data_IF_250389564843
#
_entry.id   IF_250389564843
#
_cell.length_a   1.000
_cell.length_b   1.000
_cell.length_c   1.000
_cell.angle_alpha   90.00
_cell.angle_beta   90.00
_cell.angle_gamma   90.00
#
_symmetry.space_group_name_H-M   'P 1'
#
loop_
_entity.id
_entity.type
_entity.pdbx_description
1 polymer ?
#
# COMPACT_ATOMS: atom_id res chain seq x y z
N UNK A 1 -75.31 -58.81 0.55
CA UNK A 1 -74.98 -57.39 0.13
C UNK A 1 -73.69 -57.30 1.34
N UNK A 2 -72.81 -57.19 1.85
CA UNK A 2 -71.73 -56.34 1.43
C UNK A 2 -72.00 -55.13 2.37
N UNK A 3 -70.84 -55.29 3.18
CA UNK A 3 -69.50 -54.19 3.48
C UNK A 3 -68.41 -54.26 4.55
N UNK A 4 -67.57 -54.60 3.97
CA UNK A 4 -66.54 -54.76 4.17
C UNK A 4 -66.04 -53.32 4.96
N UNK A 5 -65.49 -53.60 6.09
CA UNK A 5 -64.88 -52.42 7.05
C UNK A 5 -62.97 -52.52 6.68
N UNK A 6 -62.77 -51.37 6.05
CA UNK A 6 -61.02 -51.46 5.37
C UNK A 6 -60.87 -50.20 6.81
N UNK A 7 -60.13 -50.46 7.45
CA UNK A 7 -58.98 -49.44 8.07
C UNK A 7 -57.93 -49.17 7.50
N UNK A 8 -57.20 -47.94 7.23
CA UNK A 8 -55.87 -47.49 6.38
C UNK A 8 -54.93 -47.35 7.65
N UNK A 9 -53.87 -47.54 7.81
CA UNK A 9 -52.78 -47.53 8.23
C UNK A 9 -52.30 -46.57 8.01
N UNK A 10 -52.13 -45.09 8.83
CA UNK A 10 -51.03 -44.03 8.57
C UNK A 10 -49.53 -44.28 8.68
N UNK A 11 -49.11 -44.30 7.57
CA UNK A 11 -47.50 -44.65 8.01
C UNK A 11 -46.95 -43.29 8.03
N UNK A 12 -46.10 -42.81 9.12
CA UNK A 12 -45.51 -41.70 9.53
C UNK A 12 -44.37 -41.74 8.53
N UNK A 13 -43.77 -41.19 7.52
CA UNK A 13 -42.55 -40.89 7.05
C UNK A 13 -42.28 -39.59 7.40
N UNK A 14 -40.86 -40.17 8.08
CA UNK A 14 -40.11 -39.03 8.66
C UNK A 14 -39.27 -38.91 7.62
N UNK A 15 -39.47 -37.48 7.54
CA UNK A 15 -38.20 -36.89 6.32
C UNK A 15 -37.35 -36.40 7.01
N UNK A 16 -35.91 -37.27 7.36
CA UNK A 16 -34.96 -36.96 7.70
C UNK A 16 -34.21 -35.70 6.44
N UNK A 17 -34.50 -34.22 6.99
CA UNK A 17 -33.19 -33.11 5.82
C UNK A 17 -32.17 -33.12 6.30
N UNK A 18 -31.22 -34.19 5.38
CA UNK A 18 -30.09 -33.75 5.50
C UNK A 18 -29.40 -32.55 5.16
N UNK A 19 -28.69 -31.77 6.13
CA UNK A 19 -28.21 -30.70 5.41
C UNK A 19 -26.93 -30.93 4.93
N UNK A 20 -26.53 -31.45 3.30
CA UNK A 20 -26.08 -31.60 2.54
C UNK A 20 -25.15 -30.25 2.54
N UNK A 21 -23.90 -29.59 3.18
CA UNK A 21 -23.30 -28.91 3.36
C UNK A 21 -22.36 -29.04 2.15
N UNK A 22 -22.66 -28.28 0.70
CA UNK A 22 -21.86 -28.40 -0.15
C UNK A 22 -21.07 -27.24 -0.84
N UNK A 23 -19.82 -28.00 -0.12
CA UNK A 23 -18.25 -26.95 -0.08
C UNK A 23 -18.79 -26.71 -1.68
N UNK A 24 -19.11 -25.82 -2.18
CA UNK A 24 -19.28 -24.97 -3.25
C UNK A 24 -17.13 -24.74 -4.35
N UNK A 25 -17.40 -25.57 -5.22
CA UNK A 25 -15.17 -25.30 -5.49
C UNK A 25 -15.27 -24.38 -5.39
N UNK A 26 -14.64 -23.78 -5.13
CA UNK A 26 -13.49 -22.32 -5.05
C UNK A 26 -13.43 -21.82 -6.52
N UNK A 27 -14.43 -21.39 -7.27
CA UNK A 27 -14.41 -20.85 -8.46
C UNK A 27 -12.89 -20.16 -8.55
N UNK A 28 -12.11 -20.87 -9.47
CA UNK A 28 -10.49 -20.39 -9.93
C UNK A 28 -11.23 -19.61 -11.38
N UNK A 29 -11.46 -18.12 -11.33
CA UNK A 29 -12.02 -17.33 -12.00
C UNK A 29 -11.13 -17.01 -13.28
N UNK A 30 -11.22 -16.97 -14.55
CA UNK A 30 -9.44 -17.08 -15.19
C UNK A 30 -9.21 -15.71 -15.41
N UNK A 31 -7.81 -15.48 -15.11
CA UNK A 31 -6.35 -14.71 -14.55
C UNK A 31 -6.31 -14.35 -15.91
N UNK A 32 -5.90 -13.33 -16.09
CA UNK A 32 -5.39 -12.24 -16.98
C UNK A 32 -3.93 -11.17 -16.52
N UNK A 33 -3.43 -12.22 -15.60
CA UNK A 33 -2.02 -11.89 -14.71
C UNK A 33 -1.20 -13.10 -14.72
N UNK A 34 -0.20 -13.05 -14.79
CA UNK A 34 0.78 -13.44 -15.13
C UNK A 34 1.39 -14.25 -12.95
N UNK A 35 0.20 -14.52 -13.22
CA UNK A 35 0.27 -14.99 -11.40
C UNK A 35 1.56 -16.05 -11.67
N UNK A 36 2.39 -16.04 -10.74
CA UNK A 36 3.47 -17.14 -10.55
C UNK A 36 2.63 -18.35 -10.04
N UNK A 37 2.95 -19.14 -10.83
CA UNK A 37 2.06 -21.07 -10.45
C UNK A 37 1.87 -21.10 -9.11
N UNK A 38 2.39 -20.44 -8.33
CA UNK A 38 2.16 -20.87 -6.92
C UNK A 38 1.67 -19.75 -5.38
N UNK A 39 0.69 -18.80 -6.78
CA UNK A 39 0.32 -17.92 -5.85
C UNK A 39 -1.46 -18.36 -5.49
N UNK A 40 -1.59 -17.96 -4.59
CA UNK A 40 -3.06 -18.45 -4.20
C UNK A 40 -4.38 -16.54 -4.20
N UNK A 41 -5.14 -17.41 -4.95
CA UNK A 41 -6.03 -15.49 -4.90
C UNK A 41 -7.10 -16.27 -4.22
N UNK A 42 -7.96 -15.17 -3.71
CA UNK A 42 -9.43 -15.30 -3.13
C UNK A 42 -10.00 -14.05 -3.74
N UNK A 43 -11.32 -13.86 -3.61
CA UNK A 43 -12.30 -13.02 -3.69
C UNK A 43 -11.46 -11.38 -2.74
N UNK A 44 -11.44 -10.31 -3.22
CA UNK A 44 -11.24 -9.36 -2.63
C UNK A 44 -11.81 -8.88 -1.36
N UNK A 45 -12.98 -9.22 -1.29
CA UNK A 45 -13.47 -9.07 -0.38
C UNK A 45 -13.53 -10.28 0.87
N UNK A 46 -13.06 -11.38 0.49
CA UNK A 46 -12.99 -12.47 1.40
C UNK A 46 -11.41 -12.43 2.06
N UNK A 47 -10.40 -11.09 1.59
CA UNK A 47 -8.87 -11.54 2.41
C UNK A 47 -9.47 -11.12 4.05
N UNK A 48 -8.97 -11.74 4.68
CA UNK A 48 -8.74 -11.22 6.00
C UNK A 48 -8.36 -10.55 6.57
N UNK A 49 -8.19 -9.21 6.81
CA UNK A 49 -7.47 -8.21 7.45
C UNK A 49 -6.63 -8.73 8.43
N UNK A 50 -5.39 -7.85 8.45
CA UNK A 50 -4.63 -8.09 9.80
C UNK A 50 -5.08 -7.25 11.22
N UNK A 51 -5.13 -7.59 11.99
CA UNK A 51 -5.23 -6.57 13.73
C UNK A 51 -4.20 -5.54 13.41
N UNK A 52 -4.25 -4.35 14.16
CA UNK A 52 -3.39 -3.20 13.57
C UNK A 52 -2.24 -3.95 14.76
N UNK A 53 -1.05 -3.89 13.52
CA UNK A 53 0.22 -4.45 14.65
C UNK A 53 1.26 -3.61 13.83
N UNK A 54 1.85 -2.54 14.00
CA UNK A 54 3.68 -1.90 14.24
C UNK A 54 4.67 -2.86 14.29
N UNK A 55 5.85 -2.82 13.71
CA UNK A 55 7.12 -3.01 14.30
C UNK A 55 7.77 -3.33 15.42
N UNK A 56 8.18 -3.82 15.83
CA UNK A 56 8.39 -4.07 17.60
C UNK A 56 9.35 -3.16 17.87
N UNK A 57 10.27 -2.76 16.83
CA UNK A 57 11.31 -2.27 17.32
C UNK A 57 10.71 -0.89 16.23
N UNK A 58 11.12 0.54 16.55
CA UNK A 58 10.71 1.82 15.60
C UNK A 58 9.11 1.59 15.21
N UNK A 59 7.90 0.76 15.99
CA UNK A 59 6.66 0.95 15.63
C UNK A 59 5.91 1.92 15.91
N UNK A 60 6.47 2.84 17.06
CA UNK A 60 6.17 4.05 17.63
C UNK A 60 6.07 5.54 16.58
N UNK A 61 6.83 5.23 15.56
CA UNK A 61 6.77 6.20 14.38
C UNK A 61 5.89 5.69 13.56
N UNK A 62 5.93 4.48 13.20
CA UNK A 62 5.24 4.02 12.21
C UNK A 62 3.46 4.30 12.96
N UNK A 63 2.82 4.61 14.01
CA UNK A 63 1.92 4.72 14.60
C UNK A 63 1.82 6.06 14.57
N UNK A 64 2.74 6.93 15.40
CA UNK A 64 2.94 8.08 15.72
C UNK A 64 2.61 9.27 14.28
N UNK A 65 2.96 8.60 12.97
CA UNK A 65 2.87 9.36 11.83
C UNK A 65 1.95 8.88 10.47
N UNK A 66 1.11 7.29 11.19
CA UNK A 66 0.24 7.03 10.49
C UNK A 66 -0.89 7.80 9.68
N UNK A 67 -0.79 8.28 8.33
CA UNK A 67 -1.51 8.92 7.88
C UNK A 67 -3.18 8.48 7.92
N UNK A 68 -3.63 9.71 8.05
CA UNK A 68 -5.65 10.14 7.50
C UNK A 68 -5.48 10.15 6.60
N UNK A 69 -7.04 9.53 6.16
CA UNK A 69 -7.10 9.46 4.68
C UNK A 69 -8.43 9.41 4.49
N UNK A 70 -8.92 10.73 3.69
CA UNK A 70 -10.48 10.63 3.51
C UNK A 70 -10.31 10.50 1.90
N UNK A 71 -11.69 9.08 1.29
CA UNK A 71 -11.61 8.62 0.31
C UNK A 71 -12.51 9.36 -0.79
N UNK A 72 -12.17 10.03 -1.01
CA UNK A 72 -13.06 11.27 -1.71
C UNK A 72 -13.86 10.05 -3.19
N UNK A 73 -12.95 9.74 -3.81
CA UNK A 73 -13.38 8.79 -5.03
C UNK A 73 -12.51 7.39 -5.48
N UNK A 74 -13.45 6.78 -5.99
CA UNK A 74 -12.40 5.37 -6.73
C UNK A 74 -12.80 4.31 -5.39
N UNK A 75 -12.08 3.06 -5.31
CA UNK A 75 -12.53 2.06 -4.30
C UNK A 75 -11.90 2.54 -3.20
N UNK A 76 -12.22 2.32 -1.75
CA UNK A 76 -11.94 2.09 -0.59
C UNK A 76 -10.90 1.30 -0.73
N UNK A 77 -9.77 1.50 0.23
CA UNK A 77 -8.55 0.75 0.79
C UNK A 77 -9.31 -0.89 1.28
N UNK A 78 -8.96 -1.82 0.28
CA UNK A 78 -8.90 -3.30 1.24
C UNK A 78 -7.45 -3.91 1.67
N UNK A 79 -7.37 -5.19 2.38
CA UNK A 79 -6.52 -6.02 2.87
C UNK A 79 -6.42 -6.52 0.92
N UNK A 80 -5.31 -6.50 0.83
CA UNK A 80 -4.05 -7.11 -0.15
C UNK A 80 -3.74 -8.78 -0.33
N UNK A 81 -3.49 -8.76 0.77
CA UNK A 81 -2.90 -10.16 1.58
C UNK A 81 -3.39 -10.63 2.94
N UNK A 82 -3.39 -12.10 2.99
CA UNK A 82 -3.94 -12.34 4.31
C UNK A 82 -2.90 -13.16 4.97
N UNK A 83 -2.87 -13.42 6.50
CA UNK A 83 -2.24 -14.69 7.51
C UNK A 83 -1.68 -15.20 6.53
N UNK A 84 -2.59 -16.11 5.74
CA UNK A 84 -1.75 -17.34 4.91
C UNK A 84 -1.39 -16.82 3.66
N UNK A 85 -0.91 -15.54 3.38
CA UNK A 85 -0.25 -15.31 2.16
C UNK A 85 -1.31 -15.84 0.71
N UNK A 86 -2.93 -15.87 0.83
CA UNK A 86 -3.93 -15.67 0.52
C UNK A 86 -4.02 -14.27 -0.08
N UNK A 87 -3.92 -13.48 -1.38
CA UNK A 87 -3.90 -12.87 -2.18
C UNK A 87 -5.33 -12.11 -2.50
N UNK A 88 -5.87 -11.02 -2.54
CA UNK A 88 -7.13 -10.72 -2.85
C UNK A 88 -7.12 -10.84 -4.62
N UNK A 89 -7.96 -10.75 -5.09
CA UNK A 89 -8.17 -11.01 -6.89
C UNK A 89 -8.36 -9.51 -7.37
N UNK A 90 -8.13 -8.77 -6.72
CA UNK A 90 -9.03 -7.51 -7.39
C UNK A 90 -10.19 -7.32 -7.71
N UNK A 91 -10.63 -6.36 -8.30
CA UNK A 91 -12.27 -6.43 -9.00
C UNK A 91 -11.72 -6.40 -10.67
N UNK A 92 -13.31 -6.52 -11.10
CA UNK A 92 -12.71 -6.99 -13.14
C UNK A 92 -13.47 -5.28 -12.96
N UNK A 93 -12.58 -4.39 -13.88
CA UNK A 93 -12.35 -2.87 -14.50
C UNK A 93 -14.12 -2.77 -15.14
N UNK A 94 -15.03 -3.36 -15.10
CA UNK A 94 -16.53 -3.41 -15.71
C UNK A 94 -17.20 -1.82 -15.54
N UNK A 95 -17.37 -1.57 -14.04
CA UNK A 95 -17.72 -0.52 -13.67
C UNK A 95 -17.23 0.99 -12.94
N UNK A 96 -17.65 2.30 -13.09
CA UNK A 96 -16.69 3.14 -12.57
C UNK A 96 -17.07 3.37 -11.12
N UNK A 97 -16.23 4.22 -10.82
CA UNK A 97 -16.62 4.75 -9.13
C UNK A 97 -16.15 3.35 -8.55
N UNK A 98 -17.17 3.37 -7.37
CA UNK A 98 -17.00 2.64 -5.79
C UNK A 98 -17.59 1.05 -6.38
N UNK A 99 -18.28 1.14 -7.39
CA UNK A 99 -19.22 0.04 -7.43
C UNK A 99 -18.13 -1.70 -7.35
N UNK A 100 -19.01 -2.11 -6.38
CA UNK A 100 -18.12 -3.31 -5.73
C UNK A 100 -17.15 -3.25 -4.83
N UNK A 101 -16.30 -2.15 -4.60
CA UNK A 101 -15.44 -1.63 -3.66
C UNK A 101 -15.64 -0.47 -2.40
N UNK A 102 -16.76 -0.34 -2.59
CA UNK A 102 -17.22 0.57 -1.18
C UNK A 102 -17.72 0.01 0.18
N UNK A 103 -16.93 -1.18 0.35
CA UNK A 103 -17.48 -1.63 1.88
C UNK A 103 -15.60 -2.32 1.90
N UNK A 104 -14.91 -1.66 1.71
CA UNK A 104 -13.26 -2.03 2.48
C UNK A 104 -13.58 -1.66 4.06
N UNK A 105 -14.62 -1.27 4.64
CA UNK A 105 -14.62 -0.99 6.07
C UNK A 105 -13.45 -0.45 6.96
N UNK A 106 -12.33 -0.28 7.90
CA UNK A 106 -11.65 0.34 7.70
C UNK A 106 -10.49 0.16 7.05
N UNK A 107 -10.47 -0.62 6.01
CA UNK A 107 -9.09 -0.97 5.33
C UNK A 107 -8.26 -1.31 6.18
N UNK A 108 -6.74 -1.89 5.57
CA UNK A 108 -5.63 -2.36 5.78
C UNK A 108 -4.74 -1.08 5.27
N UNK A 109 -3.51 -0.34 5.80
CA UNK A 109 -2.78 -0.12 5.66
C UNK A 109 -1.22 -0.23 6.18
N UNK A 110 -0.66 -0.54 5.06
CA UNK A 110 0.97 -1.48 5.14
C UNK A 110 2.10 -0.56 5.23
N UNK A 111 2.81 -0.91 6.44
CA UNK A 111 3.78 0.36 6.31
C UNK A 111 5.56 -0.09 6.29
N UNK A 112 6.46 0.52 5.83
CA UNK A 112 7.39 0.44 5.77
C UNK A 112 8.36 1.41 5.70
N UNK A 113 9.56 1.22 7.00
CA UNK A 113 10.46 2.24 7.25
C UNK A 113 11.95 1.71 6.21
N UNK A 114 12.15 2.67 5.65
CA UNK A 114 13.62 3.01 5.19
C UNK A 114 14.47 4.49 4.96
N UNK A 115 15.53 4.02 4.39
CA UNK A 115 16.71 5.34 3.84
C UNK A 115 16.20 5.91 2.38
N UNK A 116 16.45 7.02 1.99
CA UNK A 116 17.13 7.60 0.95
C UNK A 116 18.08 8.83 0.95
N UNK A 117 19.18 9.06 0.59
CA UNK A 117 20.23 10.09 0.58
C UNK A 117 20.43 10.36 1.92
N UNK A 118 20.56 9.34 2.81
CA UNK A 118 20.39 9.45 4.39
C UNK A 118 19.97 9.75 5.10
N UNK A 119 18.25 9.97 4.42
CA UNK A 119 17.28 10.56 5.38
C UNK A 119 16.44 9.55 5.53
N UNK A 120 15.55 9.39 6.57
CA UNK A 120 14.85 8.51 6.79
C UNK A 120 13.03 8.50 6.00
N UNK A 121 12.78 7.95 6.27
CA UNK A 121 11.19 7.56 5.86
C UNK A 121 10.18 6.60 5.56
N UNK A 122 9.13 7.24 5.88
CA UNK A 122 8.01 5.73 6.46
C UNK A 122 6.77 5.99 5.42
N UNK A 123 6.62 4.66 4.85
CA UNK A 123 5.73 4.30 3.75
C UNK A 123 4.71 4.16 3.83
N UNK A 124 3.88 4.20 3.76
CA UNK A 124 2.02 3.90 4.42
C UNK A 124 1.83 3.37 2.87
N UNK A 125 1.31 1.98 2.60
CA UNK A 125 0.76 2.06 1.34
C UNK A 125 -0.42 1.59 1.29
N UNK A 126 -1.43 1.57 1.03
CA UNK A 126 -3.05 1.14 0.66
C UNK A 126 -3.15 0.36 -0.77
N UNK A 127 -3.70 -0.77 -0.79
CA UNK A 127 -4.33 -1.07 -1.79
C UNK A 127 -5.94 -1.62 -2.35
N UNK A 128 -5.84 -1.21 -3.29
CA UNK A 128 -7.52 -0.58 -4.30
C UNK A 128 -7.68 -2.14 -4.87
N UNK A 129 -9.12 -2.70 -5.00
CA UNK A 129 -9.26 -3.96 -5.63
C UNK A 129 -9.38 -3.30 -7.19
N UNK A 130 -9.66 -2.27 -7.75
CA UNK A 130 -9.63 -1.98 -9.15
C UNK A 130 -9.53 -0.15 -9.39
N UNK A 131 -8.95 0.51 -9.89
CA UNK A 131 -8.78 1.76 -10.69
C UNK A 131 -9.43 2.36 -11.75
N UNK A 132 -10.54 2.54 -11.53
CA UNK A 132 -11.12 3.11 -12.78
C UNK A 132 -11.99 2.07 -13.53
N UNK A 133 -11.95 2.16 -14.36
CA UNK A 133 -12.62 1.10 -16.00
C UNK A 133 -11.74 0.39 -16.37
N UNK A 134 -10.03 0.01 -16.24
CA UNK A 134 -9.05 0.40 -17.21
C UNK A 134 -8.49 -0.99 -16.09
N UNK A 135 -8.36 -0.93 -14.65
CA UNK A 135 -6.94 -1.43 -13.90
C UNK A 135 -7.55 -2.14 -13.25
N UNK A 136 -7.73 -3.15 -13.39
CA UNK A 136 -7.69 -4.53 -11.58
C UNK A 136 -6.36 -4.16 -11.42
N UNK A 137 -6.69 -4.64 -9.71
CA UNK A 137 -5.41 -3.28 -8.70
C UNK A 137 -4.80 -2.23 -9.10
N UNK A 138 -4.99 -1.31 -7.60
CA UNK A 138 -3.69 -0.75 -7.82
C UNK A 138 -3.21 -0.14 -6.40
N UNK A 139 -1.81 -0.21 -6.25
CA UNK A 139 -1.82 0.88 -4.91
C UNK A 139 -1.16 1.87 -5.49
N UNK A 140 -1.45 2.42 -3.99
CA UNK A 140 -1.40 4.41 -3.73
C UNK A 140 -0.39 4.31 -2.60
N UNK A 141 0.35 5.00 -2.69
CA UNK A 141 1.19 5.54 -1.27
C UNK A 141 2.07 6.87 -0.92
N UNK A 142 2.04 6.93 0.38
CA UNK A 142 2.38 8.64 0.94
C UNK A 142 4.10 8.02 1.64
N UNK A 143 5.00 8.50 1.82
CA UNK A 143 5.99 8.62 2.35
C UNK A 143 6.36 9.74 3.42
N UNK A 144 6.06 10.03 4.50
CA UNK A 144 6.03 10.65 5.82
C UNK A 144 7.93 10.95 5.92
N UNK A 145 8.68 11.91 5.55
CA UNK A 145 9.70 12.16 5.77
C UNK A 145 10.04 12.77 7.21
N UNK A 146 10.90 12.24 7.57
CA UNK A 146 11.31 12.64 9.44
C UNK A 146 12.86 13.42 9.38
N UNK A 147 12.52 14.34 10.43
CA UNK A 147 13.88 14.53 10.93
C UNK A 147 14.11 14.32 11.96
N UNK A 148 15.39 13.91 13.10
CA UNK A 148 15.49 14.10 14.48
C UNK A 148 16.16 15.17 15.05
N UNK A 149 15.28 15.30 16.61
CA UNK A 149 16.54 16.66 17.14
C UNK A 149 16.64 16.26 18.52
N UNK A 150 16.92 15.16 18.53
CA UNK A 150 17.30 14.39 19.98
C UNK A 150 17.79 13.02 19.74
N UNK A 151 18.53 12.73 20.97
CA UNK A 151 19.32 11.33 21.06
C UNK A 151 18.84 9.60 21.52
N UNK A 152 17.83 10.23 22.39
CA UNK A 152 16.73 8.76 22.85
C UNK A 152 16.33 8.51 21.67
N UNK A 153 16.42 7.27 21.05
CA UNK A 153 16.18 6.59 20.43
C UNK A 153 14.53 5.75 20.63
N UNK A 154 14.36 5.74 21.83
CA UNK A 154 12.89 5.47 22.41
C UNK A 154 11.86 6.03 22.68
N UNK A 155 12.38 7.75 22.41
CA UNK A 155 11.37 8.77 22.30
C UNK A 155 11.14 9.39 20.95
N UNK A 156 9.77 8.67 20.24
CA UNK A 156 9.78 9.30 19.30
C UNK A 156 9.19 10.52 19.29
N UNK A 157 9.30 11.64 19.94
CA UNK A 157 8.62 12.79 20.45
C UNK A 157 9.97 13.94 19.89
N UNK A 158 11.29 12.94 19.89
CA UNK A 158 12.50 14.20 19.44
C UNK A 158 11.86 13.37 17.53
N UNK A 159 11.50 13.10 17.05
CA UNK A 159 11.18 12.73 15.34
C UNK A 159 10.02 13.70 15.26
N UNK A 160 9.85 14.38 13.97
CA UNK A 160 9.20 15.26 13.13
C UNK A 160 8.93 15.22 12.05
N UNK A 161 8.12 14.92 10.84
CA UNK A 161 7.91 15.73 9.98
C UNK A 161 8.37 16.59 9.45
N UNK A 162 9.47 16.51 8.34
CA UNK A 162 9.72 17.69 7.30
C UNK A 162 9.23 17.74 5.96
N UNK A 163 8.44 16.47 5.59
CA UNK A 163 7.92 16.77 4.13
C UNK A 163 7.01 15.55 3.53
N UNK A 164 6.49 15.51 2.89
CA UNK A 164 4.97 14.16 2.28
C UNK A 164 5.29 14.61 1.11
N UNK A 165 5.17 13.10 0.64
CA UNK A 165 6.08 12.80 -0.74
C UNK A 165 4.59 11.60 -0.85
N UNK A 166 3.53 11.48 -2.35
CA UNK A 166 2.61 10.98 -2.60
C UNK A 166 2.40 10.39 -3.61
N UNK A 167 2.02 9.28 -3.87
CA UNK A 167 1.56 8.65 -4.96
C UNK A 167 0.54 9.77 -6.13
N UNK A 168 0.53 10.33 -6.84
CA UNK A 168 -0.97 11.20 -7.96
C UNK A 168 -0.65 10.05 -9.19
N UNK A 169 -0.10 9.35 -9.56
CA UNK A 169 -0.26 7.73 -9.77
C UNK A 169 0.75 6.77 -9.58
N UNK A 170 0.50 5.26 -10.16
CA UNK A 170 1.04 4.31 -9.81
C UNK A 170 2.68 4.00 -9.77
N UNK A 171 3.11 5.14 -10.27
CA UNK A 171 4.47 5.84 -10.40
C UNK A 171 5.13 6.87 -10.30
N UNK A 172 4.18 7.78 -10.38
CA UNK A 172 4.51 9.02 -10.55
C UNK A 172 3.95 9.97 -8.84
N UNK A 173 5.16 10.46 -8.32
CA UNK A 173 5.09 11.44 -7.07
C UNK A 173 4.82 12.86 -6.98
N UNK A 174 4.01 13.37 -6.23
CA UNK A 174 3.67 14.73 -5.91
C UNK A 174 4.05 14.82 -4.32
N UNK A 175 4.68 16.07 -3.97
CA UNK A 175 5.40 16.02 -2.73
C UNK A 175 5.33 17.76 -2.19
N UNK A 176 4.91 17.74 -0.75
CA UNK A 176 4.64 19.04 -0.28
C UNK A 176 5.38 19.07 0.80
N UNK A 177 5.67 20.46 1.91
CA UNK A 177 6.51 20.52 3.21
C UNK A 177 5.56 21.87 3.91
N UNK A 178 4.70 22.28 3.32
CA UNK A 178 3.83 23.38 3.77
C UNK A 178 1.97 23.71 3.63
N UNK A 179 1.69 22.42 2.40
CA UNK A 179 0.55 22.49 1.95
C UNK A 179 -0.62 21.27 2.33
N UNK A 180 -0.02 20.52 3.73
CA UNK A 180 -0.40 19.75 4.55
C UNK A 180 -0.93 19.99 5.94
N UNK A 181 -2.56 19.76 6.18
CA UNK A 181 -3.14 19.57 7.96
C UNK A 181 -2.52 18.82 8.16
N UNK A 182 -2.00 18.78 9.82
CA UNK A 182 -1.86 17.54 10.73
C UNK A 182 -3.37 17.17 11.89
N UNK A 183 -3.27 16.68 11.99
CA UNK A 183 -4.20 15.63 13.83
C UNK A 183 -3.22 15.66 15.00
N UNK A 184 -3.19 16.26 16.09
CA UNK A 184 -2.67 15.24 16.83
C UNK A 184 -2.75 13.41 17.02
N UNK A 185 -1.47 13.32 17.07
CA UNK A 185 -1.07 11.89 17.40
C UNK A 185 -0.98 11.69 19.12
N UNK A 186 -1.66 10.73 19.83
CA UNK A 186 -1.66 10.31 21.06
C UNK A 186 -0.15 9.40 21.56
N UNK A 187 0.40 9.36 20.00
CA UNK A 187 1.63 8.97 20.31
C UNK A 187 2.59 9.90 20.65
N UNK A 188 3.72 9.58 21.90
CA UNK A 188 4.35 10.27 22.38
C UNK A 188 4.20 11.48 23.08
N UNK A 189 3.75 12.82 22.04
CA UNK A 189 3.69 14.14 22.68
C UNK A 189 2.18 14.91 22.51
N UNK A 190 1.09 13.89 22.17
CA UNK A 190 -0.34 14.37 21.74
C UNK A 190 -0.26 15.42 20.80
N UNK A 191 0.46 15.51 19.70
CA UNK A 191 1.58 16.70 18.79
C UNK A 191 0.73 16.30 17.60
N UNK A 192 0.36 17.06 16.64
CA UNK A 192 -0.40 17.30 15.15
C UNK A 192 1.05 16.64 14.21
N UNK A 193 0.98 15.14 14.07
CA UNK A 193 1.88 14.58 13.62
C UNK A 193 1.31 13.28 12.35
N UNK A 194 -0.23 12.88 12.73
CA UNK A 194 -1.10 12.44 11.50
C UNK A 194 -1.24 13.70 10.15
N UNK A 195 -0.84 13.42 9.25
CA UNK A 195 -0.74 14.16 8.13
C UNK A 195 -2.45 13.70 7.81
N UNK A 196 -2.82 14.30 7.12
CA UNK A 196 -4.24 14.31 6.23
C UNK A 196 -4.25 14.45 5.31
N UNK A 197 -4.13 13.54 4.46
CA UNK A 197 -4.49 13.24 2.91
C UNK A 197 -6.20 12.84 2.50
N UNK A 198 -5.94 13.05 1.42
CA UNK A 198 -7.29 12.68 0.40
C UNK A 198 -6.86 12.04 -1.15
N UNK A 199 -7.84 10.52 -1.22
CA UNK A 199 -7.53 9.92 -2.80
C UNK A 199 -8.44 10.02 -3.68
N UNK A 200 -8.20 10.32 -4.66
CA UNK A 200 -9.59 10.04 -5.60
C UNK A 200 -9.28 9.49 -7.13
N UNK A 201 -9.66 8.43 -6.97
CA UNK A 201 -9.39 8.00 -8.38
C UNK A 201 -7.59 7.37 -8.48
N UNK A 202 -6.75 6.75 -7.03
CA UNK A 202 -5.66 6.71 -7.49
C UNK A 202 -4.87 7.86 -7.26
N UNK A 203 -4.85 8.92 -7.47
CA UNK A 203 -4.22 9.72 -7.58
C UNK A 203 -4.31 10.00 -5.40
N UNK A 204 -3.60 10.87 -4.98
CA UNK A 204 -3.35 11.14 -3.80
C UNK A 204 -2.85 12.55 -3.60
N UNK A 205 -3.81 13.25 -3.14
CA UNK A 205 -3.70 14.79 -2.58
C UNK A 205 -3.23 15.35 -0.82
N UNK A 206 -2.72 16.27 -1.28
CA UNK A 206 -2.89 16.93 0.55
C UNK A 206 -4.67 17.11 0.93
N UNK A 207 -5.42 16.75 2.00
CA UNK A 207 -6.53 17.05 2.60
C UNK A 207 -6.47 18.52 3.38
N UNK A 208 -7.39 19.41 2.60
CA UNK A 208 -7.54 20.49 3.66
C UNK A 208 -8.93 20.94 3.87
N UNK A 209 -9.65 19.81 3.64
CA UNK A 209 -11.35 20.17 4.59
C UNK A 209 -11.32 19.77 5.96
N UNK A 210 -12.55 19.64 6.72
CA UNK A 210 -12.34 19.68 8.10
C UNK A 210 -12.10 18.44 9.08
N UNK A 211 -11.95 18.26 9.84
CA UNK A 211 -12.04 17.02 10.44
C UNK A 211 -13.32 16.65 10.56
N UNK A 212 -13.44 15.30 10.65
CA UNK A 212 -14.62 14.35 10.20
C UNK A 212 -14.28 12.53 10.34
N UNK A 213 -15.64 12.28 10.70
CA UNK A 213 -15.91 10.65 10.40
C UNK A 213 -15.02 9.83 9.07
N UNK A 214 -14.97 10.93 7.98
CA UNK A 214 -14.90 10.71 6.88
C UNK A 214 -12.95 10.23 6.95
N UNK A 215 -12.37 11.04 7.64
CA UNK A 215 -11.00 11.26 7.30
C UNK A 215 -10.29 10.62 8.51
N UNK A 216 -9.82 9.20 8.41
CA UNK A 216 -9.47 8.37 9.92
C UNK A 216 -8.51 7.65 8.85
N UNK A 217 -7.56 6.46 10.23
CA UNK A 217 -6.36 6.24 9.77
C UNK A 217 -7.04 4.90 9.51
N UNK A 218 -6.13 3.93 8.34
CA UNK A 218 -6.63 2.60 7.93
C UNK A 218 -5.90 1.57 9.05
N UNK A 219 -6.14 0.61 9.50
CA UNK A 219 -5.56 -0.58 9.99
C UNK A 219 -4.14 -0.66 9.83
N UNK A 220 -3.41 -0.30 10.11
CA UNK A 220 -1.65 -0.12 10.41
C UNK A 220 -1.06 -1.89 10.54
N UNK A 221 -0.10 -2.48 9.78
CA UNK A 221 0.41 -3.57 9.77
C UNK A 221 1.72 -3.46 8.78
N UNK A 222 3.05 -3.74 9.43
CA UNK A 222 4.06 -3.31 9.80
C UNK A 222 4.66 -4.37 8.49
N UNK A 223 5.61 -3.85 8.10
CA UNK A 223 6.50 -5.02 7.16
C UNK A 223 6.65 -6.07 7.75
N UNK A 224 7.62 -5.61 8.64
CA UNK A 224 8.14 -6.36 9.85
C UNK A 224 7.46 -7.79 10.42
N UNK A 225 5.97 -6.94 10.57
CA UNK A 225 5.09 -7.67 11.51
C UNK A 225 3.86 -8.94 10.71
N UNK A 226 4.09 -9.01 9.53
CA UNK A 226 3.22 -9.29 8.49
C UNK A 226 3.89 -10.92 8.84
N UNK A 227 3.06 -12.14 8.66
CA UNK A 227 3.57 -13.73 8.60
C UNK A 227 4.58 -13.63 7.36
N UNK A 228 5.41 -14.80 7.72
CA UNK A 228 6.06 -15.52 6.22
C UNK A 228 5.64 -15.48 5.38
N UNK A 229 4.46 -15.99 5.02
CA UNK A 229 3.58 -16.43 4.16
C UNK A 229 3.00 -15.04 3.35
N UNK A 230 2.26 -14.24 4.11
CA UNK A 230 2.20 -12.85 3.50
C UNK A 230 3.15 -11.87 2.45
N UNK A 231 4.34 -11.97 3.65
CA UNK A 231 5.54 -10.90 2.87
C UNK A 231 5.98 -11.95 1.72
N UNK A 232 5.86 -13.14 1.57
CA UNK A 232 6.35 -13.93 0.24
C UNK A 232 5.45 -13.97 -1.09
N UNK A 233 4.05 -13.47 -0.62
CA UNK A 233 2.88 -13.33 -1.36
C UNK A 233 3.22 -12.21 -2.23
N UNK A 234 3.29 -10.94 -1.38
CA UNK A 234 3.66 -9.80 -1.42
C UNK A 234 4.58 -9.42 -2.17
N UNK A 235 6.06 -10.51 -2.20
CA UNK A 235 7.44 -10.32 -2.84
C UNK A 235 7.06 -11.02 -4.38
N UNK A 236 6.41 -12.00 -4.07
CA UNK A 236 6.28 -12.80 -5.56
C UNK A 236 4.74 -12.42 -6.43
N UNK A 237 4.52 -11.46 -5.92
CA UNK A 237 2.79 -11.04 -6.83
C UNK A 237 3.58 -10.23 -7.66
N UNK A 238 3.02 -10.42 -9.03
CA UNK A 238 3.31 -9.43 -9.90
C UNK A 238 2.00 -9.41 -10.89
N UNK A 239 1.62 -7.79 -10.89
CA UNK A 239 0.23 -7.38 -10.79
C UNK A 239 0.52 -6.25 -12.99
N UNK A 240 0.06 -6.49 -13.94
CA UNK A 240 0.22 -6.09 -15.00
C UNK A 240 0.10 -4.48 -15.30
N UNK A 241 -0.60 -4.06 -14.11
CA UNK A 241 -0.10 -2.26 -14.40
C UNK A 241 0.39 -1.14 -12.57
N UNK A 242 0.73 -2.30 -11.95
CA UNK A 242 0.97 -2.16 -10.79
C UNK A 242 1.77 -2.61 -10.06
N UNK A 243 2.33 -2.04 -8.71
CA UNK A 243 3.74 -2.49 -8.22
C UNK A 243 3.24 -3.15 -6.68
N UNK A 244 3.96 -3.51 -5.38
CA UNK A 244 3.92 -3.57 -4.43
C UNK A 244 4.85 -2.66 -4.26
N UNK A 245 5.02 -1.27 -3.50
CA UNK A 245 5.66 -0.31 -3.38
C UNK A 245 6.88 -0.41 -2.42
N UNK A 246 6.62 -1.31 -1.75
CA UNK A 246 7.15 -1.37 -0.24
C UNK A 246 7.84 -3.11 -0.03
N UNK A 247 7.87 -3.63 -1.11
CA UNK A 247 8.26 -4.92 -1.00
C UNK A 247 10.15 -4.67 -1.33
N UNK A 248 10.54 -6.14 -1.17
CA UNK A 248 12.15 -5.56 -0.93
C UNK A 248 12.91 -5.12 -2.53
N UNK A 249 12.59 -5.72 -3.79
CA UNK A 249 12.48 -5.27 -5.07
C UNK A 249 12.72 -3.57 -5.43
N UNK A 250 11.18 -3.00 -4.21
CA UNK A 250 10.39 -2.20 -5.19
C UNK A 250 11.19 -0.60 -3.93
N UNK A 251 11.25 -1.11 -2.64
CA UNK A 251 11.03 -0.02 -1.73
C UNK A 251 12.30 1.19 -1.95
N UNK A 252 13.37 1.22 -2.38
CA UNK A 252 14.56 2.00 -2.03
C UNK A 252 14.00 2.70 -3.87
N UNK A 253 13.70 1.73 -5.28
CA UNK A 253 13.75 2.87 -6.14
C UNK A 253 12.05 3.70 -5.80
N UNK A 254 10.93 3.26 -4.91
CA UNK A 254 9.99 3.79 -4.54
C UNK A 254 10.62 5.28 -3.73
N UNK A 255 11.11 4.85 -2.62
CA UNK A 255 11.93 5.85 -1.79
C UNK A 255 12.62 7.05 -2.76
N UNK A 256 13.54 6.76 -3.60
CA UNK A 256 14.45 7.33 -4.19
C UNK A 256 13.48 8.55 -5.30
N UNK A 257 12.28 7.77 -5.88
CA UNK A 257 11.38 8.69 -7.03
C UNK A 257 10.56 9.86 -5.83
N UNK A 258 10.06 9.29 -4.49
CA UNK A 258 9.69 10.35 -3.76
C UNK A 258 10.24 11.05 -2.50
N UNK A 259 11.51 11.13 -3.10
CA UNK A 259 12.49 12.15 -1.83
C UNK A 259 12.96 13.32 -2.92
N UNK A 260 12.75 14.37 -1.65
CA UNK A 260 13.18 15.94 -2.40
C UNK A 260 13.79 16.28 -1.59
N UNK A 261 14.92 16.81 -1.66
CA UNK A 261 16.07 17.75 -1.23
C UNK A 261 15.26 18.79 -0.46
N UNK A 262 14.60 19.62 -0.95
CA UNK A 262 13.85 20.92 0.02
C UNK A 262 13.21 20.39 0.70
N UNK A 263 12.82 19.27 1.37
CA UNK A 263 12.25 19.07 2.65
C UNK A 263 13.63 19.48 4.09
N UNK A 264 14.51 19.04 3.59
CA UNK A 264 15.49 19.29 5.09
C UNK A 264 15.97 20.77 4.64
N UNK A 265 15.71 21.50 3.85
CA UNK A 265 15.86 23.51 3.51
C UNK A 265 15.73 23.45 5.12
N UNK A 266 16.80 24.46 5.64
CA UNK A 266 17.02 24.90 7.09
C UNK A 266 16.74 24.19 8.21
N UNK A 267 16.90 22.60 7.88
CA UNK A 267 16.94 21.73 9.03
C UNK A 267 18.21 22.09 9.71
N UNK A 268 18.35 22.10 10.82
CA UNK A 268 19.80 21.70 11.46
C UNK A 268 20.33 20.18 11.19
N UNK A 269 21.52 20.35 11.11
CA UNK A 269 22.36 18.42 11.18
C UNK A 269 21.47 17.76 12.10
N UNK A 270 20.99 17.01 11.97
CA UNK A 270 20.99 15.84 13.16
C UNK A 270 22.23 15.76 13.97
N UNK A 271 21.36 15.49 15.58
CA UNK A 271 22.35 15.63 16.19
C UNK A 271 23.26 14.01 16.53
N UNK A 272 24.56 13.87 16.54
CA UNK A 272 25.74 13.13 16.63
C UNK A 272 25.41 12.17 17.62
N UNK A 273 24.38 11.18 17.81
CA UNK A 273 23.98 10.56 18.71
C UNK A 273 25.22 9.12 19.14
N UNK A 274 25.11 9.27 20.53
CA UNK A 274 26.78 8.07 20.32
C UNK A 274 25.91 6.69 20.56
N UNK A 275 26.53 5.84 19.51
CA UNK A 275 25.63 4.53 19.00
C UNK A 275 26.09 3.72 20.62
N UNK A 276 25.37 3.77 21.56
CA UNK A 276 25.37 2.71 22.42
C UNK A 276 24.70 1.71 21.83
N UNK A 277 25.62 1.07 22.06
CA UNK A 277 25.44 -0.85 21.64
C UNK A 277 24.27 -1.33 20.91
N UNK A 278 24.04 -0.52 19.81
CA UNK A 278 22.54 -0.87 19.25
C UNK A 278 21.95 -2.25 19.11
N UNK A 279 21.22 -2.73 19.68
CA UNK A 279 20.46 -3.82 19.65
C UNK A 279 19.98 -3.47 18.03
N UNK A 280 20.14 -4.64 17.56
CA UNK A 280 19.37 -4.59 15.79
C UNK A 280 18.16 -3.87 16.29
N UNK A 281 17.96 -3.01 15.41
CA UNK A 281 16.52 -1.76 16.24
C UNK A 281 16.93 -0.55 15.85
N UNK A 282 17.47 0.15 14.78
CA UNK A 282 17.15 1.17 13.03
C UNK A 282 16.67 0.14 12.12
N UNK A 283 15.95 -0.95 12.03
CA UNK A 283 15.25 -1.63 11.09
C UNK A 283 14.95 -0.56 10.15
N UNK A 284 15.46 0.68 9.63
CA UNK A 284 15.54 1.06 8.36
C UNK A 284 16.80 0.62 7.10
N UNK A 285 15.89 0.41 6.50
CA UNK A 285 16.45 -0.12 5.14
C UNK A 285 17.38 1.03 4.59
N UNK A 286 18.63 0.68 4.73
CA UNK A 286 19.65 1.55 4.28
C UNK A 286 19.39 1.41 3.02
N UNK A 287 19.77 2.56 1.89
CA UNK A 287 20.33 2.42 0.95
C UNK A 287 20.89 1.50 0.49
N UNK A 288 20.46 0.42 -0.42
CA UNK A 288 21.80 -0.55 -0.92
C UNK A 288 23.28 0.35 -1.60
N UNK A 289 24.15 0.81 -0.55
CA UNK A 289 25.45 1.14 -0.76
C UNK A 289 26.00 0.17 -2.20
N UNK A 290 26.16 0.91 -3.90
CA UNK A 290 26.57 0.63 -5.17
C UNK A 290 27.68 -0.72 -4.59
N UNK A 291 27.93 -0.86 -3.85
CA UNK A 291 29.53 -2.63 -3.75
C UNK A 291 28.90 -2.91 -2.18
N UNK A 292 27.88 -3.69 -2.55
CA UNK A 292 27.87 -4.64 -1.28
C UNK A 292 27.97 -6.04 -2.02
N UNK A 293 28.73 -6.77 -1.88
CA UNK A 293 28.74 -8.06 -2.48
C UNK A 293 27.83 -8.63 -2.19
N UNK A 294 27.13 -9.29 -3.22
CA UNK A 294 26.23 -10.30 -2.95
C UNK A 294 27.18 -12.59 -1.97
N UNK A 295 27.02 -12.04 -1.21
CA UNK A 295 27.38 -13.03 -0.35
C UNK A 295 26.55 -14.23 -1.05
N UNK A 296 27.64 -15.39 -1.78
CA UNK A 296 26.82 -16.26 -1.81
C UNK A 296 26.33 -17.65 -0.93
N UNK A 297 25.33 -18.09 -1.81
CA UNK A 297 24.44 -18.98 -0.44
C UNK A 297 25.05 -20.35 0.41
N UNK A 298 25.27 -19.85 1.95
CA UNK A 298 25.72 -21.19 2.21
C UNK A 298 25.96 -22.07 2.12
N UNK A 299 26.86 -23.04 1.65
CA UNK A 299 26.51 -24.53 1.06
C UNK A 299 26.80 -25.47 2.22
N UNK A 300 25.54 -26.09 3.08
CA UNK A 300 25.62 -26.93 3.49
C UNK A 300 26.14 -28.34 3.35
N UNK A 301 26.91 -28.39 3.75
CA UNK A 301 27.67 -29.92 2.99
C UNK A 301 27.48 -30.34 4.70
N UNK A 302 26.88 -31.57 4.19
CA UNK A 302 27.01 -32.44 5.87
C UNK A 302 28.26 -33.23 5.79
N UNK A 303 28.95 -32.87 7.15
CA UNK A 303 30.05 -33.91 7.47
C UNK A 303 30.59 -35.45 7.20
N UNK A 304 31.89 -35.08 6.61
CA UNK A 304 32.47 -36.43 6.07
C UNK A 304 32.80 -37.49 7.22
N UNK A 305 32.18 -38.83 6.80
CA UNK A 305 33.00 -40.10 7.29
C UNK A 305 33.71 -40.78 6.15
N UNK A 306 34.91 -41.28 6.80
CA UNK A 306 36.17 -41.59 5.74
C UNK A 306 36.66 -42.74 5.41
N UNK A 307 37.31 -41.75 4.17
CA UNK A 307 38.63 -42.58 3.67
C UNK A 307 38.57 -43.95 3.41
N UNK A 308 38.46 -44.55 2.29
CA UNK A 308 39.14 -45.95 1.82
C UNK A 308 40.08 -45.34 0.13
N UNK A 309 41.30 -46.10 0.80
CA UNK A 309 42.15 -45.38 -0.55
C UNK A 309 41.86 -47.08 -1.75
N UNK A 310 41.87 -46.57 -2.51
CA UNK A 310 42.46 -47.59 -3.55
C UNK A 310 43.14 -46.99 -5.19
N UNK A 311 44.02 -47.45 -5.65
CA UNK A 311 44.61 -46.80 -6.69
C UNK A 311 44.66 -46.73 -7.72
N UNK A 312 44.55 -45.51 -8.73
CA UNK A 312 46.29 -45.62 -10.10
C UNK A 312 45.71 -44.50 -11.10
N UNK A 313 46.20 -44.47 -11.65
CA UNK A 313 46.99 -43.83 -13.56
C UNK A 313 46.17 -42.59 -13.67
N UNK A 314 47.14 -41.61 -13.82
CA UNK A 314 47.84 -40.47 -14.59
C UNK A 314 47.86 -41.18 -16.15
N UNK A 315 48.37 -40.61 -17.22
CA UNK A 315 48.59 -39.09 -17.41
C UNK A 315 47.75 -37.71 -18.32
N UNK A 316 47.87 -36.63 -18.27
CA UNK A 316 48.36 -35.60 -18.94
C UNK A 316 48.27 -36.01 -20.61
N UNK A 317 48.00 -35.15 -21.42
CA UNK A 317 48.59 -34.06 -22.10
C UNK A 317 47.49 -32.82 -23.17
N UNK A 318 48.51 -32.12 -23.49
CA UNK A 318 48.37 -30.97 -24.46
C UNK A 318 47.98 -30.91 -25.88
N UNK A 319 46.70 -29.85 -26.16
CA UNK A 319 47.38 -28.87 -27.46
C UNK A 319 46.61 -27.79 -27.48
N UNK A 320 46.98 -27.00 -28.10
CA UNK A 320 46.32 -25.92 -28.45
C UNK A 320 45.40 -26.03 -30.13
N UNK A 321 44.56 -25.51 -30.68
CA UNK A 321 45.06 -24.51 -31.92
C UNK A 321 43.80 -23.63 -32.05
N UNK A 322 44.07 -22.58 -32.99
CA UNK A 322 44.14 -21.65 -33.25
C UNK A 322 42.99 -21.77 -34.95
N UNK A 323 41.91 -20.64 -35.60
CA UNK A 323 42.04 -20.21 -36.57
C UNK A 323 40.65 -19.54 -36.74
N UNK A 324 40.95 -18.21 -36.78
CA UNK A 324 40.72 -17.21 -37.80
C UNK A 324 39.29 -16.80 -37.96
N UNK A 325 39.21 -15.41 -38.09
CA UNK A 325 37.55 -14.83 -38.73
C UNK A 325 37.85 -14.65 -40.11
N UNK A 326 36.95 -13.85 -40.47
CA UNK A 326 36.55 -12.22 -40.42
C UNK A 326 34.97 -11.61 -40.65
N UNK A 327 35.22 -10.65 -40.33
CA UNK A 327 34.13 -9.70 -40.31
C UNK A 327 34.26 -9.30 -41.98
N UNK A 328 32.93 -8.60 -42.25
CA UNK A 328 32.74 -7.86 -43.61
C UNK A 328 32.22 -6.55 -43.43
N UNK A 329 32.29 -5.56 -43.69
CA UNK A 329 31.64 -3.95 -43.34
C UNK A 329 32.05 -3.14 -44.62
N UNK A 330 30.40 -3.51 -45.22
CA UNK A 330 30.46 -2.26 -46.29
C UNK A 330 28.99 -1.06 -46.31
N UNK A 331 29.34 0.06 -46.25
CA UNK A 331 28.17 0.94 -46.40
C UNK A 331 28.16 1.27 -48.21
N UNK A 332 26.92 1.64 -48.52
CA UNK A 332 26.82 2.90 -49.00
C UNK A 332 25.38 3.90 -49.34
N UNK A 333 25.10 4.82 -49.27
CA UNK A 333 24.06 5.95 -49.55
C UNK A 333 23.75 5.89 -51.10
N UNK A 334 22.50 6.72 -51.60
CA UNK A 334 21.95 7.66 -51.85
C UNK A 334 20.42 8.27 -52.03
N UNK A 335 19.98 8.91 -51.72
CA UNK A 335 18.95 10.13 -52.43
C UNK A 335 17.47 9.90 -52.28
N UNK A 336 17.13 11.17 -52.07
CA UNK A 336 15.52 11.64 -51.83
C UNK A 336 15.03 11.57 -53.28
N UNK A 337 14.01 12.62 -53.22
CA UNK A 337 13.16 12.80 -52.12
C UNK A 337 11.48 12.79 -53.22
N UNK A 338 9.62 13.02 -52.57
CA UNK A 338 8.90 13.64 -52.85
C UNK A 338 7.88 14.33 -51.91
N UNK A 339 7.88 15.34 -51.93
CA UNK A 339 6.89 16.61 -51.13
C UNK A 339 5.41 16.28 -51.58
N UNK A 340 4.14 16.69 -51.03
CA UNK A 340 3.06 17.59 -51.32
C UNK A 340 2.18 17.03 -49.68
N UNK A 341 2.02 18.04 -48.92
CA UNK A 341 1.03 19.00 -48.32
C UNK A 341 -0.40 18.33 -48.49
N UNK A 342 -1.32 19.15 -47.28
CA UNK A 342 -2.72 19.57 -47.18
C UNK A 342 -3.75 18.92 -46.82
N UNK A 343 -3.97 19.67 -45.24
CA UNK A 343 -5.31 20.20 -45.29
C UNK A 343 -5.63 20.57 -44.00
N UNK A 344 -5.20 21.60 -43.61
CA UNK A 344 -6.70 22.21 -42.11
C UNK A 344 -7.53 22.30 -42.40
N UNK A 345 -9.03 22.35 -41.86
CA UNK A 345 -9.94 23.16 -41.87
C UNK A 345 -11.07 23.22 -40.09
N UNK A 346 -11.29 23.95 -39.57
CA UNK A 346 -11.26 24.63 -38.35
C UNK A 346 -12.94 24.08 -38.02
N UNK A 347 -13.09 23.99 -36.14
CA UNK A 347 -14.53 24.22 -35.83
C UNK A 347 -14.87 25.12 -35.52
N UNK A 348 -16.36 25.44 -36.02
CA UNK A 348 -16.78 26.81 -35.92
C UNK A 348 -17.63 26.62 -34.09
N UNK A 349 -17.74 28.12 -34.05
CA UNK A 349 -18.08 28.58 -32.67
C UNK A 349 -19.89 28.63 -32.87
N UNK A 350 -20.18 28.31 -31.39
CA UNK A 350 -21.90 28.98 -31.47
C UNK A 350 -21.46 29.60 -29.55
N UNK A 351 -21.70 30.52 -29.72
CA UNK A 351 -22.93 31.35 -28.83
C UNK A 351 -22.86 30.87 -27.14
N UNK A 352 -22.70 31.65 -26.61
CA UNK A 352 -23.30 31.98 -24.78
C UNK A 352 -24.88 32.14 -25.48
N UNK A 353 -25.54 32.32 -24.15
CA UNK A 353 -26.30 33.76 -23.86
C UNK A 353 -26.12 33.88 -21.98
N UNK A 354 -25.52 34.93 -21.83
CA UNK A 354 -25.65 35.47 -20.34
C UNK A 354 -26.72 35.43 -19.90
N UNK A 355 -26.64 35.39 -18.44
CA UNK A 355 -27.68 36.41 -17.73
C UNK A 355 -28.80 35.33 -16.56
N UNK A 356 -28.71 35.04 -15.54
CA UNK A 356 -29.82 35.08 -14.62
C UNK A 356 -28.70 35.58 -13.26
N UNK A 357 -28.90 36.93 -12.57
CA UNK A 357 -29.34 37.51 -11.51
C UNK A 357 -29.28 36.53 -9.99
N UNK A 358 -28.53 36.81 -9.18
CA UNK A 358 -28.71 36.58 -7.73
C UNK A 358 -29.43 37.07 -6.58
N UNK A 359 -30.65 36.38 -6.31
CA UNK A 359 -31.17 36.78 -4.99
C UNK A 359 -31.63 35.15 -4.81
N UNK A 360 -31.25 34.55 -3.52
CA UNK A 360 -32.76 34.15 -2.48
C UNK A 360 -31.98 34.11 -1.26
N UNK A 361 -31.89 35.14 0.14
CA UNK A 361 -31.90 34.47 1.32
C UNK A 361 -32.51 33.89 1.41
N UNK A 362 -32.28 32.89 2.60
CA UNK A 362 -32.66 31.76 3.58
C UNK A 362 -31.86 31.79 4.28
N UNK A 363 -31.79 32.80 5.59
CA UNK A 363 -32.30 32.43 6.83
C UNK A 363 -32.30 31.23 7.69
N UNK A 364 -31.30 31.88 8.59
CA UNK A 364 -30.93 30.98 9.75
C UNK A 364 -32.23 30.31 10.53
N UNK A 365 -32.41 28.98 11.10
CA UNK A 365 -32.99 28.97 12.04
C UNK A 365 -31.81 27.88 12.95
N UNK A 366 -31.68 28.44 14.37
CA UNK A 366 -31.20 27.52 14.82
C UNK A 366 -31.86 27.30 15.87
N UNK A 367 -31.37 26.20 16.81
CA UNK A 367 -33.13 25.28 17.54
C UNK A 367 -33.52 26.30 18.70
N UNK A 368 -34.13 25.86 19.21
CA UNK A 368 -35.17 26.23 20.54
C UNK A 368 -33.79 25.95 21.65
N UNK A 369 -33.31 26.95 22.74
CA UNK A 369 -33.01 26.86 24.05
C UNK A 369 -33.78 26.07 24.66
N UNK A 370 -33.95 24.90 25.58
CA UNK A 370 -34.44 24.52 26.28
C UNK A 370 -33.84 24.78 27.95
N UNK A 371 -34.59 25.22 28.59
CA UNK A 371 -34.25 26.27 29.98
C UNK A 371 -34.99 25.46 30.98
N UNK A 372 -34.07 24.77 31.55
CA UNK A 372 -34.47 23.35 32.75
C UNK A 372 -34.61 24.37 34.21
N UNK A 373 -35.93 24.96 34.66
CA UNK A 373 -35.84 25.65 35.89
C UNK A 373 -35.44 25.17 37.14
N UNK A 374 -35.11 25.78 38.67
CA UNK A 374 -35.01 25.20 39.85
C UNK A 374 -33.54 24.12 40.29
N UNK A 375 -32.79 24.77 41.09
CA UNK A 375 -32.43 24.59 42.36
C UNK A 375 -31.62 25.08 42.52
N UNK A 376 -31.19 25.89 43.89
CA UNK A 376 -30.89 27.15 44.47
C UNK A 376 -29.31 26.40 45.68
N UNK A 377 -28.92 28.18 45.45
CA UNK A 377 -27.24 28.02 45.41
C UNK A 377 -27.21 27.77 47.59
N UNK A 378 -25.40 27.69 47.39
CA UNK A 378 -25.06 27.75 48.51
C UNK A 378 -23.47 28.45 48.98
N UNK A 379 -23.63 29.24 49.54
CA UNK A 379 -22.73 30.37 49.89
C UNK A 379 -21.74 29.63 50.49
N UNK A 380 -20.39 29.50 50.59
CA UNK A 380 -19.20 29.60 51.69
C UNK A 380 -18.13 30.06 51.15
N UNK A 381 -17.72 31.47 51.93
CA UNK A 381 -16.73 32.15 51.69
C UNK A 381 -15.81 31.39 53.19
N UNK A 382 -14.67 31.62 51.99
CA UNK A 382 -13.03 31.94 53.30
C UNK A 382 -12.41 30.43 54.40
N UNK A 383 -11.38 30.24 53.82
CA UNK A 383 -10.68 30.41 54.38
C UNK A 383 -9.23 29.70 54.03
#
# INVERSE_FOLDING_TARGET
>A
MLLKTLSPLLSCLVFSHGVVSMVLPREVLPRDDNAADNLTWINHDAVVPFPQKASEVGGALELRFNPLLYVEGGCDPYPAVDEKGELGSGLKPTKGGRSGCDKGGKGQVYVRRGKSQGHNAIMYSYYMPKLGREQRHSWVSIVVWTHRYGCDDNDPSSVWPVGISYTTDHLEWGATSGKVSFKSSPVGLEAPTHPKLQVHDGAISPFDGADGDLVYERTLISWSSLSDEARKALEDVHYDKTEVPFNNANIQNSLEAAFQVGFYAGSSAEPECPTSDVPPGDDWIDSPSKNTPIDPPSDNTPDELPFDEDETDSPSNNTSDETDSPSDNTSDETDSPSNNTSDEQPFDGTTLPSDVDPSDEHKDDDPPVVVDPDVPGTNEEAK
#
